data_IF_295851786312
#
_entry.id   IF_295851786312
#
_cell.length_a   1.000
_cell.length_b   1.000
_cell.length_c   1.000
_cell.angle_alpha   90.00
_cell.angle_beta   90.00
_cell.angle_gamma   90.00
#
_symmetry.space_group_name_H-M   'P 1'
#
loop_
_entity.id
_entity.type
_entity.pdbx_description
1 polymer ?
#
# COMPACT_ATOMS: atom_id res chain seq x y z
N UNK A 1 9.89 -27.32 10.20
CA UNK A 1 10.11 -26.33 10.10
C UNK A 1 10.47 -25.11 9.10
N UNK A 2 11.18 -25.75 7.92
CA UNK A 2 11.59 -24.10 7.26
C UNK A 2 10.69 -24.13 6.26
N UNK A 3 9.57 -25.36 5.80
CA UNK A 3 8.39 -25.17 5.07
C UNK A 3 7.36 -24.27 4.75
N UNK A 4 6.92 -24.43 6.61
CA UNK A 4 5.87 -23.49 6.82
C UNK A 4 6.01 -22.20 7.20
N UNK A 5 7.35 -21.54 7.30
CA UNK A 5 8.16 -19.97 6.91
C UNK A 5 8.10 -19.74 5.98
N UNK A 6 8.76 -20.43 4.50
CA UNK A 6 8.87 -20.26 3.33
C UNK A 6 6.93 -19.96 2.76
N UNK A 7 6.18 -20.52 2.91
CA UNK A 7 4.79 -21.02 2.32
C UNK A 7 4.34 -19.28 3.30
N UNK A 8 4.84 -18.79 4.38
CA UNK A 8 4.17 -17.65 5.25
C UNK A 8 5.16 -16.31 4.61
N UNK A 9 6.50 -16.54 4.33
CA UNK A 9 7.10 -15.27 3.22
C UNK A 9 6.18 -15.11 1.91
N UNK A 10 6.13 -16.35 1.21
CA UNK A 10 5.22 -16.25 -0.02
C UNK A 10 4.32 -15.71 0.01
N UNK A 11 3.20 -16.02 1.09
CA UNK A 11 1.99 -15.91 1.28
C UNK A 11 2.36 -13.82 1.38
N UNK A 12 3.05 -13.15 2.59
CA UNK A 12 3.50 -11.83 2.83
C UNK A 12 3.85 -11.08 1.43
N UNK A 13 4.39 -11.35 0.57
CA UNK A 13 4.97 -11.09 -0.78
C UNK A 13 4.02 -11.04 -1.52
N UNK A 14 2.80 -11.71 -1.09
CA UNK A 14 1.99 -11.89 -2.65
C UNK A 14 0.91 -10.79 -1.93
N UNK A 15 0.77 -10.65 -0.51
CA UNK A 15 -0.17 -9.41 0.12
C UNK A 15 0.58 -8.21 -0.17
N UNK A 16 1.49 -8.02 -0.24
CA UNK A 16 2.64 -6.65 -0.33
C UNK A 16 1.75 -6.31 -2.06
N UNK A 17 1.64 -7.19 -2.80
CA UNK A 17 1.69 -6.77 -4.26
C UNK A 17 0.17 -6.32 -4.45
N UNK A 18 -0.79 -6.95 -3.50
CA UNK A 18 -2.14 -6.84 -3.48
C UNK A 18 -2.58 -5.43 -2.98
N UNK A 19 -1.77 -4.98 -2.16
CA UNK A 19 -1.31 -3.65 -1.17
C UNK A 19 -0.73 -2.46 -2.55
N UNK A 20 -0.18 -2.90 -2.94
CA UNK A 20 0.93 -2.28 -4.06
C UNK A 20 -0.12 -1.88 -5.15
N UNK A 21 -0.80 -2.75 -5.74
CA UNK A 21 -1.80 -2.64 -6.88
C UNK A 21 -3.13 -1.72 -6.44
N UNK A 22 -3.68 -2.45 -4.91
CA UNK A 22 -4.16 -1.29 -4.72
C UNK A 22 -4.46 0.16 -4.82
N UNK A 23 -2.92 0.47 -3.90
CA UNK A 23 -2.60 1.80 -3.70
C UNK A 23 -2.64 2.23 -4.75
N UNK A 24 -2.26 1.69 -6.36
CA UNK A 24 -2.14 2.00 -7.66
C UNK A 24 -3.34 2.31 -8.49
N UNK A 25 -4.33 1.83 -8.18
CA UNK A 25 -5.95 2.29 -8.40
C UNK A 25 -6.22 3.34 -7.58
N UNK A 26 -6.29 3.01 -6.39
CA UNK A 26 -6.37 4.85 -5.81
C UNK A 26 -5.82 6.16 -5.88
N UNK A 27 -4.26 5.56 -6.38
CA UNK A 27 -3.51 6.58 -7.43
C UNK A 27 -4.35 7.31 -8.40
N UNK A 28 -4.91 6.17 -8.94
CA UNK A 28 -5.65 6.78 -10.35
C UNK A 28 -7.14 7.22 -10.16
N UNK A 29 -7.95 6.44 -9.10
CA UNK A 29 -8.72 7.26 -9.33
C UNK A 29 -8.86 8.77 -8.26
N UNK A 30 -7.78 9.37 -7.81
CA UNK A 30 -7.21 10.23 -7.23
C UNK A 30 -7.02 11.47 -8.52
N UNK A 31 -6.03 10.55 -9.15
CA UNK A 31 -5.56 11.55 -10.44
C UNK A 31 -7.37 12.28 -11.10
N UNK A 32 -7.92 11.19 -11.25
CA UNK A 32 -8.96 11.56 -11.75
C UNK A 32 -10.36 12.50 -11.45
N UNK A 33 -10.37 12.11 -9.87
CA UNK A 33 -10.92 13.85 -9.18
C UNK A 33 -10.52 14.56 -8.94
N UNK A 34 -9.21 14.77 -9.32
CA UNK A 34 -8.07 16.15 -9.43
C UNK A 34 -8.63 16.83 -10.79
N UNK A 35 -9.29 16.06 -12.08
CA UNK A 35 -10.32 16.97 -13.18
C UNK A 35 -11.46 17.05 -12.47
N UNK A 36 -11.43 18.84 -12.23
CA UNK A 36 -12.12 20.03 -11.59
C UNK A 36 -13.20 20.21 -13.02
N UNK A 37 -14.10 19.91 -12.56
CA UNK A 37 -15.26 20.80 -13.63
C UNK A 37 -15.31 22.41 -12.47
N UNK A 38 -14.92 23.19 -13.64
CA UNK A 38 -14.74 24.30 -13.15
C UNK A 38 -16.16 25.32 -13.34
N UNK A 39 -16.45 25.73 -11.87
CA UNK A 39 -17.93 26.44 -11.71
C UNK A 39 -18.91 27.09 -12.81
N UNK A 40 -18.09 26.82 -14.22
CA UNK A 40 -18.66 27.15 -15.51
C UNK A 40 -19.68 26.47 -15.62
N UNK A 41 -18.82 25.41 -15.60
CA UNK A 41 -19.87 24.16 -16.57
C UNK A 41 -20.54 23.93 -15.58
N UNK A 42 -21.28 24.44 -14.35
CA UNK A 42 -22.28 24.13 -13.48
C UNK A 42 -23.88 25.08 -13.87
N UNK A 43 -23.13 26.07 -14.83
CA UNK A 43 -24.25 27.43 -15.44
C UNK A 43 -24.58 27.95 -14.14
N UNK A 44 -25.42 29.13 -14.51
CA UNK A 44 -25.54 30.37 -13.55
C UNK A 44 -26.66 29.67 -12.14
N UNK A 45 -26.70 28.68 -12.36
CA UNK A 45 -27.98 27.85 -11.49
C UNK A 45 -27.41 27.10 -10.97
N UNK A 46 -26.08 26.37 -10.48
CA UNK A 46 -25.13 25.80 -10.01
C UNK A 46 -24.22 25.71 -9.59
N UNK A 47 -23.56 27.13 -9.56
CA UNK A 47 -22.67 27.89 -8.68
C UNK A 47 -23.12 28.26 -7.39
N UNK A 48 -24.21 27.91 -6.89
CA UNK A 48 -24.39 28.06 -5.83
C UNK A 48 -24.23 26.86 -4.84
N UNK A 49 -24.20 25.38 -5.77
CA UNK A 49 -23.96 24.52 -5.19
C UNK A 49 -22.31 24.10 -5.14
N UNK A 50 -21.84 25.04 -6.22
CA UNK A 50 -20.58 24.84 -6.75
C UNK A 50 -19.48 24.39 -5.29
N UNK A 51 -19.33 25.59 -4.73
CA UNK A 51 -18.78 25.61 -3.20
C UNK A 51 -18.85 24.13 -2.67
N UNK A 52 -20.04 23.86 -1.84
CA UNK A 52 -20.34 22.90 -1.07
C UNK A 52 -19.69 21.38 -2.02
N UNK A 53 -20.12 21.58 -3.67
CA UNK A 53 -19.42 19.87 -4.01
C UNK A 53 -17.94 20.21 -4.40
N UNK A 54 -17.11 21.60 -4.06
CA UNK A 54 -15.83 22.05 -3.95
C UNK A 54 -15.49 21.32 -3.18
N UNK A 55 -16.01 21.58 -1.89
CA UNK A 55 -15.50 21.11 -0.25
C UNK A 55 -15.76 19.56 -0.21
N UNK A 56 -16.94 18.84 -0.49
CA UNK A 56 -17.09 17.69 -0.51
C UNK A 56 -15.98 17.04 -1.58
N UNK A 57 -15.85 17.12 -2.26
CA UNK A 57 -14.61 16.81 -3.32
C UNK A 57 -13.35 16.90 -3.07
N UNK A 58 -12.87 17.54 -2.06
CA UNK A 58 -11.93 18.18 -1.77
C UNK A 58 -11.56 16.93 -0.82
N UNK A 59 -12.47 16.97 0.40
CA UNK A 59 -12.15 15.88 1.42
C UNK A 59 -12.49 14.43 0.74
N UNK A 60 -13.13 13.95 0.19
CA UNK A 60 -12.69 13.04 -0.75
C UNK A 60 -11.28 12.48 -1.52
N UNK A 61 -10.67 14.02 -1.93
CA UNK A 61 -9.65 13.51 -2.44
C UNK A 61 -8.36 13.60 -1.17
N UNK A 62 -8.59 13.88 0.07
CA UNK A 62 -7.95 13.86 1.00
C UNK A 62 -7.67 12.63 1.83
N UNK A 63 -8.88 12.11 2.15
CA UNK A 63 -9.39 10.84 2.14
C UNK A 63 -8.55 10.01 1.33
N UNK A 64 -8.85 10.05 -0.04
CA UNK A 64 -8.22 8.73 -1.08
C UNK A 64 -6.52 9.14 -0.74
N UNK A 65 -5.73 10.38 -0.63
CA UNK A 65 -4.48 10.45 0.04
C UNK A 65 -3.90 9.74 0.81
N UNK A 66 -4.53 9.89 1.94
CA UNK A 66 -4.72 9.33 3.69
C UNK A 66 -4.98 7.49 3.78
N UNK A 67 -5.56 7.25 2.18
CA UNK A 67 -5.58 5.31 2.34
C UNK A 67 -4.52 5.48 1.77
N UNK A 68 -4.10 6.18 0.44
CA UNK A 68 -3.05 5.51 -0.04
C UNK A 68 -1.45 5.28 0.17
N UNK A 69 -1.24 6.64 1.34
CA UNK A 69 -0.48 6.52 2.19
C UNK A 69 -0.23 5.17 3.63
N UNK A 70 -1.55 5.15 4.03
CA UNK A 70 -1.59 3.63 5.01
C UNK A 70 -1.33 2.62 4.58
N UNK A 71 -1.77 2.26 2.80
CA UNK A 71 -1.34 1.27 1.64
C UNK A 71 -0.11 1.37 1.95
N UNK A 72 0.81 2.46 1.17
CA UNK A 72 2.35 1.82 1.26
C UNK A 72 3.43 1.81 2.54
N UNK A 73 2.33 2.39 3.52
CA UNK A 73 2.95 2.33 4.62
C UNK A 73 2.79 0.73 5.05
N UNK A 74 1.99 -0.03 5.76
CA UNK A 74 1.82 -1.31 5.11
C UNK A 74 1.91 -2.18 4.24
N UNK A 75 2.03 -1.71 3.12
CA UNK A 75 3.32 -2.80 2.30
C UNK A 75 4.53 -2.68 2.63
N UNK A 76 5.39 -1.32 3.12
CA UNK A 76 6.42 -1.15 3.51
C UNK A 76 7.32 -2.04 5.04
N UNK A 77 5.88 -2.18 5.67
CA UNK A 77 6.14 -2.86 7.22
C UNK A 77 6.30 -4.30 6.91
N UNK A 78 5.54 -4.78 5.84
CA UNK A 78 5.47 -6.02 5.50
C UNK A 78 6.34 -6.55 5.02
N UNK A 79 7.54 -5.78 3.58
CA UNK A 79 8.69 -6.19 3.42
C UNK A 79 9.29 -6.44 4.57
N UNK A 80 9.45 -5.32 5.04
CA UNK A 80 10.32 -5.44 6.28
C UNK A 80 10.46 -7.11 7.31
N UNK A 81 9.16 -7.02 7.37
CA UNK A 81 8.68 -8.47 8.49
C UNK A 81 9.35 -9.40 7.29
N UNK A 82 9.03 -9.99 6.01
CA UNK A 82 9.64 -10.78 5.10
C UNK A 82 11.15 -10.73 5.23
N UNK A 83 11.94 -9.47 5.05
CA UNK A 83 13.39 -9.34 5.18
C UNK A 83 14.31 -10.19 6.78
N UNK A 84 13.60 -9.78 7.74
CA UNK A 84 13.38 -10.13 9.16
C UNK A 84 13.72 -11.26 9.21
N UNK A 85 12.61 -12.22 8.23
CA UNK A 85 12.20 -13.68 8.29
C UNK A 85 13.55 -14.42 7.68
N UNK A 86 14.17 -13.47 6.25
CA UNK A 86 14.88 -14.48 5.60
C UNK A 86 16.13 -14.09 6.25
N UNK A 87 16.53 -13.18 7.00
CA UNK A 87 18.01 -12.70 7.53
C UNK A 87 17.59 -14.21 8.87
N UNK A 88 16.80 -14.44 9.74
CA UNK A 88 16.68 -15.12 10.55
C UNK A 88 16.67 -16.70 10.48
N UNK A 89 16.07 -16.86 9.12
CA UNK A 89 16.70 -18.38 8.34
C UNK A 89 17.74 -18.42 8.10
N UNK A 90 18.59 -17.53 7.15
CA UNK A 90 19.97 -17.84 6.94
C UNK A 90 20.83 -17.67 8.12
N UNK A 91 20.66 -17.18 9.01
CA UNK A 91 21.06 -17.07 10.65
C UNK A 91 21.55 -18.63 11.03
N UNK A 92 20.28 -19.16 11.19
CA UNK A 92 20.15 -20.55 11.37
C UNK A 92 20.86 -21.16 11.03
N UNK A 93 20.49 -21.00 9.76
CA UNK A 93 21.51 -21.75 8.19
C UNK A 93 22.88 -22.42 8.29
N UNK A 94 23.15 -21.14 8.67
CA UNK A 94 24.65 -20.76 8.80
C UNK A 94 25.49 -21.62 10.30
N UNK A 95 24.93 -21.36 11.51
CA UNK A 95 24.56 -21.76 12.07
C UNK A 95 24.62 -23.13 12.37
N UNK A 96 23.87 -23.87 12.02
CA UNK A 96 23.84 -25.68 11.53
C UNK A 96 24.75 -26.18 10.68
N UNK A 97 25.30 -25.28 9.75
CA UNK A 97 26.33 -25.99 8.91
C UNK A 97 27.57 -26.28 10.07
N UNK A 98 27.74 -24.92 10.16
CA UNK A 98 29.23 -24.49 11.77
C UNK A 98 28.91 -25.52 12.53
N UNK A 99 28.04 -26.04 12.83
CA UNK A 99 27.67 -27.12 13.78
C UNK A 99 28.28 -28.67 13.30
N UNK A 100 27.56 -28.91 12.28
CA UNK A 100 27.67 -29.77 11.46
C UNK A 100 29.64 -29.90 10.87
N UNK A 101 30.43 -28.87 10.65
CA UNK A 101 31.28 -28.94 10.42
C UNK A 101 32.60 -29.16 11.81
N UNK A 102 31.80 -29.24 12.57
CA UNK A 102 32.50 -29.23 14.33
C UNK A 102 32.84 -30.56 15.01
N UNK A 103 31.96 -31.66 13.90
CA UNK A 103 31.69 -33.14 14.20
C UNK A 103 32.07 -34.08 13.50
#
# INVERSE_FOLDING_TARGET
MAESYEVVTASLTSHVRTLTDLSGELGTALTAATVTVTGDAYGQAGRRFAKALGDVASSGQDTLRTAIEALEKAAAALRDTVTAYEQQEEAVRAGLTRIGDER
#
